data_IF_283493067712
#
_entry.id   IF_283493067712
#
_cell.length_a   1.000
_cell.length_b   1.000
_cell.length_c   1.000
_cell.angle_alpha   90.00
_cell.angle_beta   90.00
_cell.angle_gamma   90.00
#
_symmetry.space_group_name_H-M   'P 1'
#
loop_
_entity.id
_entity.type
_entity.pdbx_description
1 polymer ?
#
# COMPACT_ATOMS: atom_id res chain seq x y z
N UNK A 1 3.45 -6.29 7.66
CA UNK A 1 2.56 -6.09 6.92
C UNK A 1 2.35 -7.92 6.35
N UNK A 2 2.95 -8.82 6.95
CA UNK A 2 2.68 -9.92 6.58
C UNK A 2 1.38 -10.64 6.91
N UNK A 3 1.46 -10.03 8.11
CA UNK A 3 -0.16 -10.05 9.46
C UNK A 3 -1.23 -9.74 8.49
N UNK A 4 -1.16 -8.10 7.84
CA UNK A 4 -2.11 -7.51 7.39
C UNK A 4 -3.17 -8.33 6.49
N UNK A 5 -1.93 -9.50 5.23
CA UNK A 5 -3.07 -9.88 4.23
C UNK A 5 -3.42 -11.28 4.93
N UNK A 6 -5.21 -11.43 4.81
CA UNK A 6 -5.78 -12.28 4.91
C UNK A 6 -6.12 -12.82 3.51
N UNK A 7 -5.30 -13.49 2.66
CA UNK A 7 -5.40 -14.14 1.40
C UNK A 7 -6.97 -15.09 1.24
N UNK A 8 -7.25 -16.18 2.28
CA UNK A 8 -8.03 -16.69 2.27
C UNK A 8 -9.29 -15.61 2.00
N UNK A 9 -9.82 -14.61 2.48
CA UNK A 9 -10.77 -13.51 2.57
C UNK A 9 -10.55 -12.38 1.23
N UNK A 10 -9.23 -12.44 0.96
CA UNK A 10 -8.86 -10.96 0.35
C UNK A 10 -8.86 -9.97 0.86
N UNK A 11 -8.60 -9.93 2.30
CA UNK A 11 -8.70 -8.76 2.88
C UNK A 11 -7.37 -8.33 3.29
N UNK A 12 -7.16 -7.02 3.08
CA UNK A 12 -6.11 -6.03 3.78
C UNK A 12 -5.88 -5.04 4.54
N UNK A 13 -5.50 -5.61 6.33
CA UNK A 13 -5.93 -4.03 6.91
C UNK A 13 -5.28 -3.28 6.16
N UNK A 14 -5.27 -2.23 6.53
CA UNK A 14 -4.52 -0.75 6.04
C UNK A 14 -5.25 0.46 6.94
N UNK A 15 -5.51 0.61 8.39
CA UNK A 15 -5.13 0.88 9.37
C UNK A 15 -6.13 0.80 10.37
N UNK A 16 -5.27 0.82 11.91
CA UNK A 16 -6.34 0.61 13.00
C UNK A 16 -6.28 2.02 13.85
N UNK A 17 -7.14 1.95 14.33
CA UNK A 17 -7.56 3.47 15.43
C UNK A 17 -8.47 4.29 14.70
N UNK A 18 -9.52 4.77 15.67
CA UNK A 18 -10.64 5.69 14.91
C UNK A 18 -10.05 7.41 14.75
N UNK A 19 -9.32 7.77 13.74
CA UNK A 19 -8.30 9.30 13.52
C UNK A 19 -8.91 10.17 14.54
N UNK A 20 -10.23 10.63 14.76
CA UNK A 20 -11.07 11.58 15.40
C UNK A 20 -11.13 11.17 16.78
N UNK A 21 -10.80 10.34 17.47
CA UNK A 21 -10.86 10.37 18.77
C UNK A 21 -9.58 9.75 19.65
N UNK A 22 -8.04 9.44 18.80
CA UNK A 22 -7.14 9.17 18.69
C UNK A 22 -6.37 10.80 18.92
N UNK A 23 -6.72 11.38 17.84
CA UNK A 23 -5.97 12.92 17.83
C UNK A 23 -6.87 13.85 18.96
N UNK A 24 -7.96 13.48 19.69
CA UNK A 24 -8.57 14.28 20.84
C UNK A 24 -7.95 13.76 22.00
N UNK A 25 -6.96 13.15 21.99
CA UNK A 25 -6.15 12.50 22.93
C UNK A 25 -4.59 12.73 22.90
N UNK A 26 -4.81 13.48 24.35
CA UNK A 26 -3.37 13.29 24.94
C UNK A 26 -2.69 12.91 25.81
N UNK A 27 -2.35 11.76 25.69
CA UNK A 27 -1.97 10.61 26.83
C UNK A 27 -1.09 9.56 26.29
N UNK A 28 -0.26 9.14 26.94
CA UNK A 28 0.57 7.97 26.72
C UNK A 28 0.23 7.33 26.13
N UNK A 29 0.77 6.19 25.05
CA UNK A 29 0.02 5.27 24.09
C UNK A 29 -0.05 4.14 25.04
N UNK A 30 0.60 3.67 26.17
CA UNK A 30 0.43 2.61 26.67
C UNK A 30 -0.92 2.66 26.92
N UNK A 31 -1.48 3.80 27.21
CA UNK A 31 -3.09 4.23 28.06
C UNK A 31 -3.96 4.05 27.55
N UNK A 32 -3.91 3.91 26.34
CA UNK A 32 -5.39 3.81 25.11
C UNK A 32 -6.04 3.16 25.06
N UNK A 33 -5.96 1.51 25.88
CA UNK A 33 -6.87 0.71 25.96
C UNK A 33 -7.37 1.05 27.56
N UNK A 34 -6.93 1.99 28.56
CA UNK A 34 -7.62 2.33 29.63
C UNK A 34 -8.20 3.70 29.54
N UNK A 35 -7.76 4.74 28.59
CA UNK A 35 -8.23 5.61 28.78
C UNK A 35 -9.70 5.93 27.38
N UNK A 36 -8.99 5.61 26.50
CA UNK A 36 -9.85 5.39 24.97
C UNK A 36 -10.13 4.34 24.99
N UNK A 37 -10.72 3.47 25.44
CA UNK A 37 -11.31 1.82 25.43
C UNK A 37 -11.54 2.10 23.63
N UNK A 38 -11.93 1.07 23.25
CA UNK A 38 -13.05 0.80 21.52
C UNK A 38 -12.65 1.81 20.62
N UNK A 39 -11.14 2.62 20.50
CA UNK A 39 -10.90 3.49 19.41
C UNK A 39 -9.92 2.98 18.79
N UNK A 40 -9.34 1.50 19.12
CA UNK A 40 -8.33 1.06 18.02
C UNK A 40 -9.57 0.16 16.82
N UNK A 41 -10.17 0.59 16.39
CA UNK A 41 -10.79 0.17 15.13
C UNK A 41 -10.08 -0.35 14.22
N UNK A 42 -10.28 -1.71 13.80
CA UNK A 42 -9.42 -1.65 12.40
C UNK A 42 -10.08 -1.75 10.97
N UNK A 43 -9.27 -1.02 9.88
CA UNK A 43 -10.22 -0.85 8.73
C UNK A 43 -9.25 -1.86 7.53
N UNK A 44 -10.22 -1.78 6.55
CA UNK A 44 -10.02 -3.28 5.55
C UNK A 44 -10.11 -2.77 4.47
N UNK A 45 -9.35 -2.90 3.15
CA UNK A 45 -9.52 -3.02 1.86
C UNK A 45 -10.21 -4.16 1.25
N UNK A 46 -10.81 -4.75 0.39
CA UNK A 46 -11.42 -5.83 -0.07
C UNK A 46 -11.46 -5.93 -1.61
N UNK A 47 -11.93 -7.03 -2.32
CA UNK A 47 -12.56 -7.12 -3.47
C UNK A 47 -13.86 -6.27 -3.79
N UNK A 48 -14.81 -5.85 -2.85
CA UNK A 48 -15.67 -5.08 -2.82
C UNK A 48 -15.24 -3.62 -2.25
N UNK A 49 -14.98 -3.63 -1.72
CA UNK A 49 -13.96 -2.19 -1.10
C UNK A 49 -12.69 -1.65 -1.47
N UNK A 50 -12.06 -1.74 -2.77
CA UNK A 50 -10.68 -2.12 -3.40
C UNK A 50 -10.01 -1.08 -2.84
N UNK A 51 -8.87 -0.72 -2.91
CA UNK A 51 -7.31 -0.44 -2.40
C UNK A 51 -5.70 -0.66 -2.84
N UNK A 52 -5.76 -0.40 -3.95
CA UNK A 52 -5.03 -0.60 -5.26
C UNK A 52 -4.07 0.36 -4.98
N UNK A 53 -3.73 1.62 -4.68
CA UNK A 53 -2.48 2.18 -4.15
C UNK A 53 -1.91 1.55 -2.60
N UNK A 54 -2.56 1.13 -1.77
CA UNK A 54 -2.11 0.91 -0.12
C UNK A 54 -2.04 -1.09 -0.47
N UNK A 55 -2.33 -1.45 -0.85
CA UNK A 55 -1.93 -2.70 -1.48
C UNK A 55 -0.65 -2.75 -2.04
N UNK A 56 -0.55 -1.21 -3.21
CA UNK A 56 0.42 -1.48 -4.22
C UNK A 56 1.69 -1.35 -3.28
N UNK A 57 1.82 -0.46 -2.69
CA UNK A 57 2.81 -0.04 -1.47
C UNK A 57 3.22 -1.34 -0.84
N UNK A 58 2.08 -1.36 -0.24
CA UNK A 58 2.72 -3.11 0.91
C UNK A 58 3.10 -3.66 0.24
N UNK A 59 2.60 -4.13 -1.15
CA UNK A 59 3.29 -5.28 -1.99
C UNK A 59 5.03 -4.58 -2.28
N UNK A 60 5.63 -3.38 -2.52
CA UNK A 60 6.64 -2.79 -3.11
C UNK A 60 7.40 -2.73 -1.38
N UNK A 61 7.16 -2.20 -0.17
CA UNK A 61 7.52 -2.49 0.97
C UNK A 61 8.40 -3.98 1.00
N UNK A 62 6.95 -4.69 1.15
CA UNK A 62 7.81 -6.28 1.09
C UNK A 62 8.56 -6.93 0.51
N UNK A 63 8.34 -6.65 -1.13
CA UNK A 63 9.49 -6.85 -1.63
C UNK A 63 11.05 -6.20 -1.50
N UNK A 64 10.95 -4.63 -1.48
CA UNK A 64 12.12 -4.28 -0.97
C UNK A 64 12.74 -4.97 0.06
N UNK A 65 11.90 -4.83 1.79
CA UNK A 65 12.45 -5.27 2.44
C UNK A 65 13.22 -6.92 1.79
N UNK A 66 12.72 -7.81 1.41
CA UNK A 66 12.71 -9.01 1.15
C UNK A 66 14.42 -9.06 0.28
N UNK A 67 14.57 -8.28 -0.48
CA UNK A 67 16.03 -8.24 -1.02
C UNK A 67 16.70 -7.52 -0.53
N UNK A 68 16.33 -6.55 0.53
CA UNK A 68 17.08 -6.66 1.42
C UNK A 68 17.85 -7.39 2.64
N UNK A 69 17.04 -8.02 2.74
CA UNK A 69 17.43 -8.86 4.37
C UNK A 69 17.75 -10.43 3.01
N UNK A 70 17.43 -10.59 2.12
CA UNK A 70 18.85 -11.22 1.37
C UNK A 70 19.99 -10.92 1.14
N UNK A 71 20.30 -9.60 0.80
CA UNK A 71 21.64 -9.15 0.89
C UNK A 71 22.33 -8.91 1.60
N UNK A 72 21.50 -8.81 2.97
CA UNK A 72 22.09 -8.37 4.24
C UNK A 72 22.42 -10.11 4.78
N UNK A 73 21.93 -11.25 4.56
CA UNK A 73 21.81 -12.29 4.91
C UNK A 73 21.44 -12.48 6.10
N UNK A 74 20.13 -11.47 6.54
CA UNK A 74 19.32 -11.79 7.97
C UNK A 74 18.79 -12.88 7.64
N UNK A 75 18.63 -13.65 9.16
CA UNK A 75 17.63 -14.62 8.99
C UNK A 75 16.43 -14.34 9.46
N UNK A 76 15.62 -14.06 8.21
CA UNK A 76 14.24 -13.71 8.60
C UNK A 76 13.49 -14.61 7.29
N UNK A 77 11.79 -14.90 7.39
CA UNK A 77 11.09 -15.32 6.53
C UNK A 77 11.07 -14.67 4.69
N UNK A 78 12.17 -14.33 4.50
CA UNK A 78 11.79 -13.59 2.82
C UNK A 78 11.28 -14.14 2.12
N UNK A 79 10.79 -15.53 2.01
CA UNK A 79 9.91 -16.71 1.20
C UNK A 79 8.78 -16.20 1.30
N UNK A 80 8.11 -16.07 2.69
CA UNK A 80 6.85 -15.58 2.83
C UNK A 80 6.86 -13.46 2.42
N UNK A 81 7.80 -12.71 2.91
CA UNK A 81 7.47 -11.67 2.65
C UNK A 81 7.69 -11.39 0.90
N UNK A 82 8.29 -12.04 -0.08
CA UNK A 82 8.06 -12.13 -1.60
C UNK A 82 6.83 -12.69 -2.11
N UNK A 83 5.82 -13.82 -1.42
CA UNK A 83 5.22 -14.11 -1.54
C UNK A 83 4.13 -13.12 -1.38
N UNK A 84 3.60 -12.77 0.03
CA UNK A 84 2.34 -11.88 0.19
C UNK A 84 2.70 -10.57 -0.77
N UNK A 85 3.76 -9.93 -0.70
CA UNK A 85 3.86 -8.88 -1.68
C UNK A 85 3.40 -9.40 -3.14
N UNK A 86 3.63 -10.34 -3.77
CA UNK A 86 2.90 -10.83 -4.82
C UNK A 86 1.52 -10.88 -4.72
N UNK A 87 0.86 -11.96 -3.64
CA UNK A 87 -0.38 -11.55 -3.75
C UNK A 87 -1.32 -10.21 -3.71
N UNK A 88 -0.72 -9.47 -2.91
CA UNK A 88 -1.48 -7.93 -2.67
C UNK A 88 -1.03 -7.31 -4.06
N UNK A 89 -0.31 -7.38 -4.85
CA UNK A 89 0.17 -6.57 -6.46
C UNK A 89 -0.64 -7.33 -6.94
N UNK A 90 -1.34 -8.35 -7.06
CA UNK A 90 -2.26 -9.26 -7.73
C UNK A 90 -3.44 -8.90 -7.18
N UNK A 91 -3.81 -9.06 -5.91
CA UNK A 91 -5.06 -7.88 -5.55
C UNK A 91 -5.02 -6.98 -6.20
N UNK A 92 -4.11 -5.73 -5.55
CA UNK A 92 -4.44 -4.66 -6.43
C UNK A 92 -4.59 -3.92 -7.95
N UNK A 93 -3.94 -5.08 -8.77
CA UNK A 93 -4.47 -5.13 -10.20
C UNK A 93 -5.88 -6.00 -10.43
N UNK A 94 -5.85 -6.80 -9.98
CA UNK A 94 -7.30 -7.31 -10.15
C UNK A 94 -8.82 -6.38 -9.91
N UNK A 95 -8.62 -5.71 -8.72
CA UNK A 95 -9.70 -5.26 -8.38
C UNK A 95 -8.88 -3.57 -8.15
N UNK A 96 -9.16 -2.95 -9.24
CA UNK A 96 -8.85 -1.49 -9.01
C UNK A 96 -9.76 -0.66 -8.23
N UNK A 97 -9.22 0.25 -7.43
CA UNK A 97 -9.81 1.34 -6.42
C UNK A 97 -9.38 1.81 -5.48
N UNK A 98 -9.79 3.08 -5.31
CA UNK A 98 -9.34 3.98 -4.10
C UNK A 98 -9.29 3.65 -2.93
N UNK A 99 -8.48 3.48 -1.98
CA UNK A 99 -7.95 2.84 -0.76
C UNK A 99 -8.89 4.31 0.22
N UNK A 100 -8.60 5.13 0.06
CA UNK A 100 -9.68 6.34 0.75
C UNK A 100 -10.89 6.45 -0.06
N UNK A 101 -11.16 5.96 -0.58
CA UNK A 101 -12.87 5.90 -0.75
C UNK A 101 -13.52 4.63 -0.12
N UNK A 102 -12.97 3.80 -0.46
CA UNK A 102 -13.03 2.24 0.13
C UNK A 102 -12.92 2.47 1.87
N UNK A 103 -12.55 3.54 2.52
CA UNK A 103 -12.04 3.68 4.04
C UNK A 103 -12.60 5.44 4.05
N UNK A 104 -13.35 5.63 4.12
CA UNK A 104 -13.58 7.33 4.12
C UNK A 104 -13.16 8.02 4.77
N UNK A 105 -12.87 7.63 6.48
CA UNK A 105 -12.14 7.91 7.77
C UNK A 105 -10.83 8.26 7.47
N UNK A 106 -10.27 7.78 6.53
CA UNK A 106 -8.23 7.78 6.24
C UNK A 106 -8.38 9.44 5.09
N UNK A 107 -9.92 9.91 4.65
CA UNK A 107 -9.43 10.64 3.38
C UNK A 107 -9.05 12.17 4.12
N UNK A 108 -9.65 12.26 5.08
CA UNK A 108 -9.11 13.67 6.23
C UNK A 108 -7.86 13.88 6.44
N UNK A 109 -7.03 13.04 6.13
CA UNK A 109 -5.49 12.44 6.94
C UNK A 109 -4.31 12.42 5.48
N UNK A 110 -5.15 10.66 4.75
CA UNK A 110 -4.30 10.47 3.78
C UNK A 110 -4.86 9.93 2.56
N UNK A 111 -5.79 11.35 1.71
CA UNK A 111 -6.43 10.98 0.63
C UNK A 111 -5.11 10.42 0.04
N UNK A 112 -5.86 9.37 -1.11
CA UNK A 112 -5.31 9.12 -2.43
C UNK A 112 -5.60 10.52 -3.75
N UNK A 113 -4.75 11.28 -3.63
CA UNK A 113 -4.93 12.31 -4.97
C UNK A 113 -4.61 12.22 -5.84
N UNK A 114 -3.56 10.72 -6.32
CA UNK A 114 -2.69 10.99 -7.75
C UNK A 114 -3.82 9.44 -8.01
N UNK A 115 -4.22 9.24 -7.32
CA UNK A 115 -5.11 7.23 -8.03
C UNK A 115 -4.10 6.63 -7.39
N UNK A 116 -3.94 5.16 -7.82
CA UNK A 116 -3.42 4.32 -8.09
C UNK A 116 -2.07 4.02 -9.16
N UNK A 117 -2.08 4.69 -10.15
CA UNK A 117 -1.59 4.16 -11.24
C UNK A 117 0.00 4.15 -11.36
N UNK A 118 0.44 5.16 -10.68
CA UNK A 118 1.72 5.11 -9.96
C UNK A 118 2.15 4.00 -9.00
N UNK A 119 1.47 3.67 -7.78
CA UNK A 119 2.15 2.88 -6.83
C UNK A 119 2.09 1.40 -7.47
N UNK A 120 0.83 1.48 -8.71
CA UNK A 120 0.80 -0.01 -9.00
C UNK A 120 2.25 -0.47 -10.36
N UNK A 121 2.65 1.11 -10.93
CA UNK A 121 4.07 0.67 -11.29
C UNK A 121 5.38 0.87 -10.73
N UNK A 122 5.04 1.86 -9.63
CA UNK A 122 6.52 1.17 -8.46
C UNK A 122 6.37 -0.26 -8.17
N UNK A 123 4.90 -0.64 -7.30
CA UNK A 123 5.39 -1.99 -6.95
C UNK A 123 5.97 -3.45 -7.83
N UNK A 124 5.44 -3.21 -9.18
CA UNK A 124 5.44 -3.68 -10.04
C UNK A 124 7.30 -3.62 -10.89
N UNK A 125 7.93 -2.27 -10.36
CA UNK A 125 9.27 -2.45 -10.57
C UNK A 125 10.23 -3.19 -9.71
N UNK A 126 9.40 -2.40 -8.25
CA UNK A 126 10.18 -3.96 -7.36
C UNK A 126 10.18 -5.20 -7.55
N UNK A 127 8.73 -5.82 -7.78
CA UNK A 127 8.63 -7.22 -8.45
C UNK A 127 9.71 -7.55 -9.35
N UNK A 128 10.00 -6.62 -10.74
CA UNK A 128 11.03 -6.95 -11.83
C UNK A 128 12.54 -6.79 -11.07
N UNK A 129 12.35 -5.93 -10.12
CA UNK A 129 14.50 -5.87 -9.81
C UNK A 129 14.35 -7.34 -9.00
N UNK A 130 13.12 -7.84 -8.16
CA UNK A 130 13.32 -9.16 -7.21
C UNK A 130 13.72 -10.42 -8.26
N UNK A 131 12.77 -10.58 -9.42
CA UNK A 131 13.23 -12.09 -10.15
C UNK A 131 13.29 -11.38 -11.86
N UNK A 132 13.55 -10.27 -12.40
CA UNK A 132 13.95 -9.54 -12.96
C UNK A 132 12.82 -10.26 -14.90
N UNK A 133 11.55 -10.91 -14.11
CA UNK A 133 10.62 -11.27 -14.63
C UNK A 133 10.34 -9.96 -15.62
N UNK A 134 10.26 -9.54 -17.26
CA UNK A 134 9.72 -8.92 -18.08
C UNK A 134 8.13 -8.31 -17.98
N UNK A 135 7.15 -9.17 -17.77
CA UNK A 135 5.92 -8.96 -17.67
C UNK A 135 5.69 -8.02 -16.41
N UNK A 136 6.41 -8.00 -15.25
CA UNK A 136 6.33 -7.35 -14.46
C UNK A 136 7.25 -5.11 -14.68
N UNK A 137 8.07 -5.47 -15.89
CA UNK A 137 8.03 -4.51 -16.53
C UNK A 137 7.65 -3.84 -17.29
N UNK A 138 6.48 -4.87 -17.96
CA UNK A 138 5.66 -4.09 -18.92
C UNK A 138 4.55 -3.64 -18.30
N UNK A 139 3.81 -4.14 -17.19
CA UNK A 139 2.98 -3.79 -16.43
C UNK A 139 3.43 -2.76 -15.39
N UNK A 140 4.25 -2.28 -15.19
CA UNK A 140 5.11 -1.14 -14.73
C UNK A 140 5.04 0.11 -15.86
N UNK A 141 5.32 -0.11 -16.73
CA UNK A 141 5.03 0.88 -17.93
C UNK A 141 3.97 1.45 -18.49
N UNK A 142 2.70 0.00 -18.28
CA UNK A 142 1.75 0.11 -18.76
C UNK A 142 0.68 1.24 -17.72
N UNK A 143 1.42 0.82 -16.32
CA UNK A 143 0.61 1.70 -15.68
C UNK A 143 1.42 3.35 -15.08
N UNK A 144 2.46 3.25 -15.36
CA UNK A 144 3.21 4.66 -15.67
C UNK A 144 2.69 5.56 -16.78
N UNK A 145 2.11 5.12 -17.92
CA UNK A 145 1.30 5.39 -19.17
C UNK A 145 -0.08 6.00 -18.47
N UNK A 146 -0.77 4.82 -18.16
CA UNK A 146 -2.18 5.59 -17.33
C UNK A 146 -2.05 6.39 -16.40
N UNK A 147 -1.27 6.72 -15.53
CA UNK A 147 -0.53 7.55 -14.59
C UNK A 147 -0.99 8.58 -15.02
N UNK A 148 -0.03 9.18 -16.21
CA UNK A 148 0.51 10.12 -17.12
C UNK A 148 -1.02 10.69 -17.86
N UNK A 149 -2.11 9.97 -18.45
CA UNK A 149 -3.14 10.17 -18.73
C UNK A 149 -4.33 10.96 -17.97
N UNK A 150 -4.17 9.83 -16.57
CA UNK A 150 -5.21 10.69 -15.20
C UNK A 150 -4.77 11.67 -14.71
N UNK A 151 -3.32 12.02 -14.64
CA UNK A 151 -2.70 13.43 -13.91
C UNK A 151 -2.06 14.25 -15.32
N UNK A 152 -2.76 15.00 -16.41
CA UNK A 152 -1.97 15.42 -16.94
C UNK A 152 -1.14 16.79 -17.11
N UNK A 153 -1.27 17.21 -15.84
CA UNK A 153 -1.45 18.36 -15.25
C UNK A 153 0.35 18.59 -14.50
N UNK A 154 0.38 17.26 -14.40
CA UNK A 154 1.46 16.98 -13.15
C UNK A 154 2.71 16.61 -14.34
N UNK A 155 3.79 17.24 -14.05
CA UNK A 155 5.09 17.50 -14.54
C UNK A 155 6.11 17.20 -14.04
N UNK A 156 7.20 16.88 -13.96
CA UNK A 156 8.47 16.43 -13.38
C UNK A 156 9.04 17.31 -12.55
N UNK A 157 8.78 18.52 -12.98
CA UNK A 157 9.25 19.51 -12.18
C UNK A 157 8.10 20.67 -11.55
N UNK A 158 6.67 20.18 -11.18
CA UNK A 158 5.41 20.18 -10.47
C UNK A 158 5.27 19.82 -8.83
N UNK A 159 5.46 18.67 -8.59
CA UNK A 159 5.45 18.48 -7.81
C UNK A 159 7.02 17.07 -7.79
N UNK A 160 6.96 16.40 -6.73
CA UNK A 160 7.94 14.96 -5.78
C UNK A 160 7.58 13.52 -5.39
N UNK A 161 8.37 13.03 -5.41
CA UNK A 161 8.26 11.84 -4.94
C UNK A 161 7.76 11.95 -2.81
N UNK A 162 6.73 11.00 -2.67
CA UNK A 162 5.97 11.15 -1.59
C UNK A 162 5.68 10.18 -1.48
N UNK A 163 4.54 10.36 -0.41
CA UNK A 163 3.51 9.30 0.24
C UNK A 163 2.29 8.54 -1.01
N UNK A 164 2.17 9.66 -1.72
CA UNK A 164 0.92 9.45 -2.62
C UNK A 164 1.25 9.26 -4.12
N UNK A 165 2.42 9.87 -4.37
CA UNK A 165 3.00 10.23 -5.60
C UNK A 165 4.17 9.55 -5.90
N UNK A 166 4.56 8.30 -6.80
CA UNK A 166 5.76 7.67 -6.94
C UNK A 166 6.43 7.93 -8.15
N UNK A 167 5.83 8.82 -9.25
CA UNK A 167 6.00 8.83 -10.66
C UNK A 167 7.78 9.03 -10.76
#
# INVERSE_FOLDING_TARGET
FVQCWDASKQQLLVGVGHPTWDHKSWIAAEMIDITIPETRVAYYVSQKKPGSEVAAEMSAALCAMGLLFKELQVDADTDTMFRVSRELLDFAIKYPGSYSISVPDVQEFYKSWTGFYDELAWAAMWQYRSDMDTAWLDIALQNYQQYQKANPSVKPDTWAFAWDDKS
#
